data_IF_636783274254
#
_entry.id   IF_636783274254
#
_cell.length_a   1.000
_cell.length_b   1.000
_cell.length_c   1.000
_cell.angle_alpha   90.00
_cell.angle_beta   90.00
_cell.angle_gamma   90.00
#
_symmetry.space_group_name_H-M   'P 1'
#
loop_
_entity.id
_entity.type
_entity.pdbx_description
1 polymer ?
#
# COMPACT_ATOMS: atom_id res chain seq x y z
N UNK A 1 -6.02 12.87 21.21
CA UNK A 1 -6.23 11.87 20.56
C UNK A 1 -5.40 10.48 20.56
N UNK A 2 -4.67 10.45 21.85
CA UNK A 2 -3.38 9.75 21.89
C UNK A 2 -4.13 7.89 21.87
N UNK A 3 -5.10 7.00 22.26
CA UNK A 3 -5.61 6.03 21.79
C UNK A 3 -5.84 5.83 20.56
N UNK A 4 -6.46 6.43 20.30
CA UNK A 4 -7.05 6.73 18.64
C UNK A 4 -5.88 7.12 17.67
N UNK A 5 -5.16 7.47 17.84
CA UNK A 5 -3.68 7.82 16.55
C UNK A 5 -2.83 6.77 17.05
N UNK A 6 -2.41 6.09 18.32
CA UNK A 6 -2.06 4.61 17.91
C UNK A 6 -2.35 3.68 17.76
N UNK A 7 -3.95 3.36 17.99
CA UNK A 7 -4.31 2.55 16.90
C UNK A 7 -3.93 2.67 15.17
N UNK A 8 -4.64 3.92 15.19
CA UNK A 8 -4.01 3.89 13.59
C UNK A 8 -2.89 3.93 13.19
N UNK A 9 -1.68 4.14 13.68
CA UNK A 9 -0.61 3.74 13.72
C UNK A 9 -0.28 2.40 13.62
N UNK A 10 -0.74 1.39 14.28
CA UNK A 10 -0.74 0.01 14.22
C UNK A 10 -1.53 -0.60 12.90
N UNK A 11 -2.58 0.15 12.61
CA UNK A 11 -3.89 -0.53 11.90
C UNK A 11 -2.98 -0.04 10.18
N UNK A 12 -1.90 0.63 10.16
CA UNK A 12 -1.57 1.73 8.63
C UNK A 12 0.23 0.42 8.95
N UNK A 13 0.81 0.18 10.16
CA UNK A 13 1.93 -1.10 10.45
C UNK A 13 1.35 -2.26 9.55
N UNK A 14 0.40 -3.04 10.53
CA UNK A 14 -0.19 -3.72 10.20
C UNK A 14 -0.20 -4.29 8.75
N UNK A 15 0.19 -5.70 7.79
CA UNK A 15 0.21 -5.72 6.39
C UNK A 15 -1.41 -5.48 6.33
N UNK A 16 -1.90 -5.28 5.03
CA UNK A 16 -3.30 -5.54 4.47
C UNK A 16 -3.14 -5.12 2.85
N UNK A 17 -3.99 -4.96 2.38
CA UNK A 17 -4.79 -4.93 1.05
C UNK A 17 -6.02 -3.72 1.14
N UNK A 18 -6.25 -3.19 0.09
CA UNK A 18 -6.91 -2.51 -0.23
C UNK A 18 -7.70 -3.30 -1.88
N UNK A 19 -9.50 -2.78 -1.56
CA UNK A 19 -9.99 -3.29 -3.23
C UNK A 19 -9.82 -2.44 -4.12
N UNK A 20 -9.44 -0.76 -3.88
CA UNK A 20 -9.13 0.14 -4.78
C UNK A 20 -7.88 0.54 -4.64
N UNK A 21 -7.43 1.55 -5.50
CA UNK A 21 -5.90 2.06 -5.52
C UNK A 21 -5.78 3.09 -4.13
N UNK A 22 -4.47 2.68 -3.50
CA UNK A 22 -4.33 3.60 -2.34
C UNK A 22 -2.95 4.87 -2.98
N UNK A 23 -3.64 6.02 -3.41
CA UNK A 23 -2.98 6.56 -3.96
C UNK A 23 -2.24 7.46 -2.64
N UNK A 24 -1.27 8.06 -2.66
CA UNK A 24 -0.55 9.28 -1.88
C UNK A 24 0.59 10.39 -2.21
N UNK A 25 0.21 11.28 -2.09
CA UNK A 25 0.57 12.92 -2.58
C UNK A 25 1.40 13.13 -1.20
N UNK A 26 2.67 13.04 -0.89
CA UNK A 26 3.48 13.69 0.20
C UNK A 26 3.16 15.50 0.49
N UNK A 27 2.94 16.17 0.81
CA UNK A 27 2.92 17.64 0.75
C UNK A 27 4.02 17.92 2.25
N UNK A 28 4.65 17.13 2.90
CA UNK A 28 5.85 17.49 3.92
C UNK A 28 6.19 16.33 4.84
N UNK A 29 7.17 16.06 5.11
CA UNK A 29 7.64 14.86 5.47
C UNK A 29 7.83 13.94 4.80
N UNK A 30 7.78 12.80 5.54
CA UNK A 30 8.03 11.57 5.13
C UNK A 30 8.13 10.27 5.79
N UNK A 31 8.06 9.22 4.81
CA UNK A 31 7.83 7.54 5.48
C UNK A 31 7.98 6.29 4.46
N UNK A 32 7.92 5.40 5.08
CA UNK A 32 8.09 4.30 4.49
C UNK A 32 6.40 3.25 3.80
N UNK A 33 6.57 3.08 3.13
CA UNK A 33 5.41 2.20 1.67
C UNK A 33 6.32 0.93 1.90
N UNK A 34 6.12 0.20 2.57
CA UNK A 34 6.67 -1.48 2.30
C UNK A 34 5.49 -2.37 1.78
N UNK A 35 5.94 -2.79 0.53
CA UNK A 35 5.24 -4.04 -0.87
C UNK A 35 6.01 -4.98 -0.81
N UNK A 36 5.23 -6.11 -1.04
CA UNK A 36 5.43 -7.42 -1.18
C UNK A 36 5.95 -7.45 -3.09
N UNK A 37 7.43 -8.17 -3.09
CA UNK A 37 7.36 -8.14 -4.03
C UNK A 37 7.13 -9.96 -4.79
N UNK A 38 7.49 -10.29 -5.77
CA UNK A 38 6.96 -11.53 -6.90
C UNK A 38 6.95 -12.73 -5.83
N UNK A 39 8.55 -12.64 -5.50
CA UNK A 39 8.99 -13.92 -4.49
C UNK A 39 8.46 -13.64 -2.78
N UNK A 40 7.26 -12.85 -2.66
CA UNK A 40 6.81 -12.33 -1.09
C UNK A 40 7.59 -11.50 -0.01
N UNK A 41 8.61 -11.23 -0.64
CA UNK A 41 9.95 -10.45 0.31
C UNK A 41 9.44 -8.79 -0.01
N UNK A 42 9.82 -8.55 1.29
CA UNK A 42 9.54 -7.28 1.44
C UNK A 42 10.69 -5.70 0.50
N UNK A 43 9.99 -4.85 -0.10
CA UNK A 43 10.38 -4.09 -0.95
C UNK A 43 9.80 -2.79 -0.05
N UNK A 44 10.96 -2.24 0.29
CA UNK A 44 10.52 -0.50 1.34
C UNK A 44 11.20 0.40 0.28
N UNK A 45 9.98 1.58 0.32
CA UNK A 45 9.54 2.56 -0.52
C UNK A 45 9.43 3.94 0.20
N UNK A 46 10.66 4.71 0.24
CA UNK A 46 10.67 5.95 0.88
C UNK A 46 9.60 6.94 0.19
N UNK A 47 8.94 7.41 1.08
CA UNK A 47 8.12 8.57 0.13
C UNK A 47 8.71 10.20 0.63
N UNK A 48 9.29 11.30 0.14
CA UNK A 48 9.61 12.52 0.80
C UNK A 48 8.76 13.45 -0.30
N UNK A 49 8.82 14.25 0.85
CA UNK A 49 8.03 15.59 0.13
C UNK A 49 7.87 15.94 -1.43
N UNK A 50 6.61 15.67 -2.23
CA UNK A 50 6.58 15.81 -3.61
C UNK A 50 6.51 14.63 -4.55
N UNK A 51 6.62 13.48 -3.19
CA UNK A 51 6.41 12.04 -4.31
C UNK A 51 5.10 11.74 -4.42
N UNK A 52 4.77 11.72 -5.67
CA UNK A 52 2.99 10.94 -5.55
C UNK A 52 3.41 9.00 -5.74
N UNK A 53 2.51 8.32 -5.26
CA UNK A 53 2.91 7.20 -5.23
C UNK A 53 1.23 6.62 -5.44
N UNK A 54 1.47 5.94 -6.30
CA UNK A 54 -0.18 4.75 -7.11
C UNK A 54 0.13 3.16 -6.26
N UNK A 55 -0.35 2.84 -5.23
CA UNK A 55 -0.13 1.29 -5.18
C UNK A 55 -1.59 0.71 -5.98
N UNK A 56 -1.62 -0.11 -6.57
CA UNK A 56 -2.41 -1.15 -7.39
C UNK A 56 -3.36 -1.50 -6.29
N UNK A 57 -4.89 -1.98 -6.16
CA UNK A 57 -5.63 -2.76 -5.88
C UNK A 57 -5.16 -4.09 -5.92
N UNK A 58 -5.25 -5.08 -4.48
CA UNK A 58 -5.10 -5.94 -4.22
C UNK A 58 -3.09 -6.55 -3.69
N UNK A 59 -2.58 -5.26 -3.55
CA UNK A 59 -1.47 -5.81 -3.29
C UNK A 59 -1.41 -5.05 -2.03
N UNK A 60 -0.60 -6.57 -1.10
CA UNK A 60 -0.28 -6.00 0.11
C UNK A 60 1.37 -5.36 0.41
N UNK A 61 0.68 -4.35 1.17
CA UNK A 61 1.30 -3.14 1.86
C UNK A 61 1.11 -3.04 3.21
N UNK A 62 2.14 -2.22 3.89
CA UNK A 62 2.43 -1.00 5.12
C UNK A 62 2.81 -0.13 5.16
N UNK A 63 2.21 0.63 5.96
CA UNK A 63 3.09 2.18 5.89
C UNK A 63 3.20 2.17 7.58
N UNK A 64 4.71 3.38 7.73
CA UNK A 64 5.11 3.67 8.93
C UNK A 64 6.08 5.00 8.46
N UNK A 65 5.80 5.72 9.85
CA UNK A 65 6.65 7.27 9.35
C UNK A 65 8.17 6.83 9.59
N UNK A 66 8.59 7.79 8.74
CA UNK A 66 10.09 7.30 9.79
C UNK A 66 10.86 7.63 10.75
N UNK A 67 12.15 7.99 10.77
CA UNK A 67 12.30 8.26 12.31
C UNK A 67 11.89 9.39 12.70
N UNK A 68 11.94 10.78 11.75
CA UNK A 68 11.59 11.80 12.28
C UNK A 68 9.93 12.01 12.36
N UNK A 69 9.30 10.90 12.33
CA UNK A 69 7.92 10.56 12.78
C UNK A 69 6.74 11.66 12.40
N UNK A 70 6.67 12.21 11.09
CA UNK A 70 5.63 13.24 10.70
C UNK A 70 6.35 13.09 9.11
N UNK A 71 4.64 12.90 8.72
CA UNK A 71 4.07 12.89 7.21
C UNK A 71 2.79 13.70 7.06
N UNK A 72 2.98 14.60 5.99
CA UNK A 72 1.61 15.43 5.93
C UNK A 72 0.83 14.63 4.33
N UNK A 73 0.30 13.60 4.31
CA UNK A 73 0.40 12.97 2.91
C UNK A 73 -1.39 14.03 2.52
N UNK A 74 -1.42 14.33 0.78
CA UNK A 74 -3.11 14.12 0.23
C UNK A 74 -3.18 13.16 -0.27
N UNK A 75 -4.75 12.23 0.15
CA UNK A 75 -5.19 10.90 -0.46
C UNK A 75 -5.95 11.25 -1.00
N UNK A 76 -5.69 10.75 -2.92
CA UNK A 76 -6.21 10.87 -3.59
C UNK A 76 -7.46 9.69 -3.75
N UNK A 77 -8.99 9.68 -4.53
CA UNK A 77 -9.43 8.54 -4.52
C UNK A 77 -10.13 9.07 -5.98
N UNK A 78 -10.38 7.79 -6.44
CA UNK A 78 -11.22 7.56 -8.09
C UNK A 78 -12.74 7.94 -8.01
N UNK A 79 -13.09 6.81 -6.74
CA UNK A 79 -14.70 7.18 -6.21
C UNK A 79 -15.01 7.68 -4.94
N UNK A 80 -16.11 7.50 -4.02
CA UNK A 80 -16.11 7.94 -3.17
C UNK A 80 -15.40 6.71 -2.15
N UNK A 81 -14.24 7.03 -0.99
CA UNK A 81 -13.35 6.57 -0.20
C UNK A 81 -13.82 4.98 0.70
N UNK A 82 -13.62 4.39 -0.26
CA UNK A 82 -13.30 2.62 1.28
C UNK A 82 -12.26 2.44 1.60
N UNK A 83 -12.27 3.32 2.54
CA UNK A 83 -11.25 3.01 3.62
C UNK A 83 -10.75 2.07 4.40
N UNK A 84 -10.91 1.06 4.10
CA UNK A 84 -11.06 -0.22 4.87
C UNK A 84 -9.88 -0.66 4.45
N UNK A 85 -8.97 -0.97 5.59
CA UNK A 85 -7.98 -2.12 5.52
C UNK A 85 -8.20 -3.53 5.23
N UNK A 86 -7.86 -4.45 4.49
CA UNK A 86 -8.23 -6.11 4.61
C UNK A 86 -6.77 -6.49 5.30
N UNK A 87 -6.89 -6.98 6.45
CA UNK A 87 -5.64 -7.54 6.63
C UNK A 87 -5.18 -8.70 5.90
N UNK A 88 -3.77 -9.22 5.68
CA UNK A 88 -3.20 -10.04 5.37
C UNK A 88 -4.01 -11.90 5.93
N UNK A 89 -3.85 -12.43 5.58
CA UNK A 89 -4.58 -13.57 6.06
C UNK A 89 -5.92 -14.57 4.69
N UNK A 90 -6.17 -16.01 5.08
CA UNK A 90 -7.04 -16.38 3.85
C UNK A 90 -7.98 -15.93 3.41
N UNK A 91 -8.89 -14.64 3.89
CA UNK A 91 -10.02 -14.04 3.35
C UNK A 91 -9.40 -12.93 2.18
N UNK A 92 -8.56 -12.79 2.56
CA UNK A 92 -7.84 -11.78 1.29
C UNK A 92 -7.13 -12.37 0.28
N UNK A 93 -6.60 -13.34 0.22
CA UNK A 93 -6.01 -14.38 -1.13
C UNK A 93 -6.96 -14.79 -1.65
N UNK A 94 -8.69 -14.70 -1.50
CA UNK A 94 -9.32 -15.27 -2.43
C UNK A 94 -10.16 -13.73 -2.71
N UNK A 95 -9.67 -12.77 -2.38
CA UNK A 95 -9.97 -11.76 -2.62
C UNK A 95 -10.14 -11.30 -4.24
N UNK A 96 -11.15 -10.92 -5.39
CA UNK A 96 -11.02 -10.80 -6.17
C UNK A 96 -10.08 -9.74 -6.64
N UNK A 97 -9.82 -8.77 -6.24
CA UNK A 97 -8.72 -7.59 -6.25
C UNK A 97 -7.47 -8.25 -6.10
N UNK A 98 -7.20 -9.22 -5.16
CA UNK A 98 -5.87 -9.72 -4.79
C UNK A 98 -5.84 -10.69 -6.09
N UNK A 99 -6.75 -11.49 -6.42
CA UNK A 99 -6.56 -12.63 -7.49
C UNK A 99 -6.19 -11.44 -8.69
N UNK A 100 -6.95 -10.78 -9.45
CA UNK A 100 -6.67 -9.56 -10.33
C UNK A 100 -4.95 -9.23 -10.50
N UNK A 101 -5.24 -9.03 -8.87
CA UNK A 101 -3.78 -7.97 -8.95
C UNK A 101 -2.63 -9.36 -9.34
N UNK A 102 -2.98 -10.43 -9.13
CA UNK A 102 -1.75 -11.49 -9.17
C UNK A 102 -1.92 -11.90 -10.71
N UNK A 103 -2.58 -12.02 -11.22
CA UNK A 103 -3.14 -12.42 -13.28
C UNK A 103 -2.03 -10.79 -13.82
N UNK A 104 -2.33 -10.05 -13.23
CA UNK A 104 -1.89 -8.39 -13.84
C UNK A 104 -0.44 -8.84 -13.89
N UNK A 105 0.57 -9.06 -12.98
CA UNK A 105 1.53 -9.33 -11.95
C UNK A 105 2.08 -10.29 -12.53
N UNK A 106 1.72 -11.24 -12.73
CA UNK A 106 2.52 -12.55 -14.06
C UNK A 106 2.38 -12.13 -15.40
N UNK A 107 1.77 -11.44 -15.73
CA UNK A 107 1.19 -11.24 -17.45
C UNK A 107 2.17 -10.20 -17.73
N UNK A 108 2.92 -9.06 -16.64
CA UNK A 108 3.70 -8.26 -16.92
C UNK A 108 5.18 -9.09 -16.71
N UNK A 109 5.38 -10.64 -15.76
CA UNK A 109 6.57 -11.01 -16.25
C UNK A 109 6.76 -11.64 -17.39
N UNK A 110 5.38 -12.39 -18.14
CA UNK A 110 6.13 -13.07 -19.26
C UNK A 110 6.33 -12.25 -20.75
N UNK A 111 5.91 -10.64 -19.98
CA UNK A 111 6.04 -10.07 -21.32
C UNK A 111 8.09 -9.14 -21.30
N UNK A 112 8.52 -9.42 -19.96
CA UNK A 112 9.82 -9.28 -19.75
C UNK A 112 10.88 -10.26 -20.74
N UNK A 113 10.83 -11.38 -20.06
CA UNK A 113 11.68 -12.55 -21.02
C UNK A 113 11.13 -12.47 -22.18
N UNK A 114 10.14 -12.31 -23.00
CA UNK A 114 10.36 -11.95 -24.43
C UNK A 114 10.95 -11.09 -24.96
N UNK A 115 12.20 -10.11 -24.77
CA UNK A 115 12.67 -9.33 -25.32
C UNK A 115 14.55 -9.47 -25.17
#
# INVERSE_FOLDING_TARGET
MGAAYEEKVRNFFHEHLHEDEEIRYILDGGGYFDVRSEGDEWVRIRLEKHDLMIMPAGIYHRFTTDEANYTKAMRLFKEDPKWTPLNRGEETEENQYRREYLKLREGLGAGVEAN
#
